data_IF_823288983322
#
_entry.id   IF_823288983322
#
_cell.length_a   1.000
_cell.length_b   1.000
_cell.length_c   1.000
_cell.angle_alpha   90.00
_cell.angle_beta   90.00
_cell.angle_gamma   90.00
#
_symmetry.space_group_name_H-M   'P 1'
#
loop_
_entity.id
_entity.type
_entity.pdbx_description
1 polymer ?
#
# COMPACT_ATOMS: atom_id res chain seq x y z
N UNK A 1 -7.62 -8.10 19.56
CA UNK A 1 -7.65 -8.84 17.86
C UNK A 1 -6.60 -10.41 17.91
N UNK A 2 -7.86 -10.42 17.54
CA UNK A 2 -7.29 -11.74 16.63
C UNK A 2 -6.47 -11.66 15.56
N UNK A 3 -5.64 -12.57 16.11
CA UNK A 3 -4.44 -12.60 14.66
C UNK A 3 -4.42 -14.15 14.41
N UNK A 4 -4.96 -14.40 13.23
CA UNK A 4 -5.47 -15.63 12.57
C UNK A 4 -3.82 -16.32 11.93
N UNK A 5 -3.38 -16.97 12.75
CA UNK A 5 -1.80 -17.74 12.18
C UNK A 5 -2.32 -18.97 11.36
N UNK A 6 -1.91 -18.95 10.27
CA UNK A 6 -1.73 -19.56 9.16
C UNK A 6 -0.20 -20.63 9.21
N UNK A 7 -0.56 -21.25 8.54
CA UNK A 7 0.96 -22.05 8.34
C UNK A 7 1.84 -21.67 8.03
N UNK A 8 2.89 -21.99 8.50
CA UNK A 8 4.08 -21.20 8.12
C UNK A 8 4.84 -21.24 6.69
N UNK A 9 5.22 -22.56 6.39
CA UNK A 9 5.38 -23.21 5.30
C UNK A 9 4.71 -22.76 3.71
N UNK A 10 3.57 -22.75 3.67
CA UNK A 10 3.10 -22.21 3.00
C UNK A 10 3.05 -20.72 2.50
N UNK A 11 3.16 -19.67 3.66
CA UNK A 11 3.75 -18.60 3.49
C UNK A 11 5.04 -17.97 3.00
N UNK A 12 6.20 -18.63 3.42
CA UNK A 12 7.47 -18.70 3.24
C UNK A 12 7.84 -19.17 1.25
N UNK A 13 6.82 -20.85 0.76
CA UNK A 13 6.85 -20.74 -0.19
C UNK A 13 6.32 -19.69 -1.28
N UNK A 14 4.98 -19.12 -0.85
CA UNK A 14 4.46 -18.68 -1.45
C UNK A 14 5.32 -16.77 -1.93
N UNK A 15 5.79 -16.56 -1.12
CA UNK A 15 6.79 -15.35 -0.78
C UNK A 15 7.58 -15.63 -1.64
N UNK A 16 8.60 -17.24 -2.19
CA UNK A 16 9.80 -17.16 -2.71
C UNK A 16 9.05 -17.42 -4.31
N UNK A 17 8.02 -17.78 -4.49
CA UNK A 17 7.20 -17.79 -5.77
C UNK A 17 6.71 -16.48 -6.22
N UNK A 18 6.98 -15.39 -5.63
CA UNK A 18 5.91 -14.16 -5.89
C UNK A 18 4.55 -14.73 -6.53
N UNK A 19 3.64 -15.56 -5.56
CA UNK A 19 2.71 -15.73 -5.10
C UNK A 19 1.83 -15.04 -4.03
N UNK A 20 1.44 -14.34 -4.21
CA UNK A 20 0.68 -13.65 -2.99
C UNK A 20 0.07 -14.82 -1.88
N UNK A 21 0.07 -14.71 -1.01
CA UNK A 21 -1.10 -15.61 0.42
C UNK A 21 -1.49 -14.94 0.88
N UNK A 22 -2.89 -15.34 0.69
CA UNK A 22 -4.38 -14.64 0.78
C UNK A 22 -4.56 -15.61 2.17
N UNK A 23 -4.79 -15.13 3.42
CA UNK A 23 -5.38 -15.48 4.67
C UNK A 23 -6.69 -16.24 4.19
N UNK A 24 -6.79 -17.64 3.77
CA UNK A 24 -8.35 -18.37 3.85
C UNK A 24 -9.59 -17.59 4.76
N UNK A 25 -9.77 -16.89 5.46
CA UNK A 25 -10.30 -16.03 6.18
C UNK A 25 -10.85 -14.94 5.46
N UNK A 26 -10.22 -14.67 4.22
CA UNK A 26 -10.81 -13.44 3.37
C UNK A 26 -11.41 -13.59 2.66
N UNK A 27 -11.20 -15.19 1.91
CA UNK A 27 -12.44 -15.89 0.91
C UNK A 27 -13.77 -16.14 1.35
N UNK A 28 -13.86 -15.60 2.65
CA UNK A 28 -15.02 -15.51 3.12
C UNK A 28 -15.87 -14.41 3.55
N UNK A 29 -15.24 -12.99 3.54
CA UNK A 29 -15.58 -11.62 3.69
C UNK A 29 -16.42 -11.28 2.31
N UNK A 30 -17.50 -10.83 2.52
CA UNK A 30 -18.37 -10.45 1.60
C UNK A 30 -18.95 -9.16 1.37
N UNK A 31 -18.21 -7.85 2.77
CA UNK A 31 -18.49 -6.93 2.87
C UNK A 31 -17.19 -5.93 1.91
N UNK A 32 -16.99 -4.89 2.11
CA UNK A 32 -16.32 -4.22 0.92
C UNK A 32 -14.90 -3.92 2.15
N UNK A 33 -13.93 -4.44 0.78
CA UNK A 33 -12.79 -4.30 1.34
C UNK A 33 -11.78 -3.29 0.91
N UNK A 34 -11.01 -2.50 1.79
CA UNK A 34 -9.99 -1.18 1.40
C UNK A 34 -8.62 -2.13 1.59
N UNK A 35 -8.38 -2.09 0.52
CA UNK A 35 -6.25 -2.69 -0.08
C UNK A 35 -5.39 -1.40 0.44
N UNK A 36 -4.74 -1.21 1.36
CA UNK A 36 -3.54 -0.46 1.94
C UNK A 36 -2.48 -1.25 1.15
N UNK A 37 -1.45 0.21 0.79
CA UNK A 37 -0.14 0.09 -0.39
C UNK A 37 -0.01 1.09 0.11
N UNK A 38 2.10 0.56 0.10
CA UNK A 38 2.98 1.81 -0.02
C UNK A 38 4.14 1.81 -0.53
N UNK A 39 4.97 2.78 -1.13
CA UNK A 39 6.08 2.38 -1.70
C UNK A 39 6.39 1.36 -2.63
N UNK A 40 5.81 1.32 -3.66
CA UNK A 40 5.80 0.35 -4.94
C UNK A 40 6.47 0.32 -5.77
N UNK A 41 7.79 -0.57 -5.82
CA UNK A 41 8.61 -0.66 -6.98
C UNK A 41 7.87 -1.24 -8.53
N UNK A 42 8.32 -0.50 -9.60
CA UNK A 42 7.74 -1.16 -10.36
C UNK A 42 7.61 -2.35 -10.63
N UNK A 43 8.62 -3.12 -10.22
CA UNK A 43 8.96 -4.43 -10.47
C UNK A 43 8.10 -5.55 -9.48
N UNK A 44 7.51 -5.43 -8.31
CA UNK A 44 6.30 -5.84 -7.86
C UNK A 44 4.92 -5.69 -8.12
N UNK A 45 4.65 -5.10 -9.04
CA UNK A 45 2.93 -4.66 -9.69
C UNK A 45 2.39 -6.22 -9.81
N UNK A 46 3.13 -6.96 -10.93
CA UNK A 46 2.57 -8.15 -11.47
C UNK A 46 2.13 -9.04 -9.57
N UNK A 47 2.83 -9.25 -8.87
CA UNK A 47 2.41 -9.30 -7.29
C UNK A 47 0.89 -8.47 -6.86
N UNK A 48 0.75 -7.25 -7.18
CA UNK A 48 0.23 -6.63 -7.03
C UNK A 48 -1.17 -6.75 -7.05
N UNK A 49 -1.37 -6.48 -8.85
CA UNK A 49 -2.41 -7.11 -9.92
C UNK A 49 -2.75 -8.74 -8.86
N UNK A 50 -2.39 -9.43 -8.96
CA UNK A 50 -2.93 -11.24 -8.22
C UNK A 50 -3.78 -10.61 -6.78
N UNK A 51 -3.22 -9.60 -6.20
CA UNK A 51 -4.02 -9.40 -4.97
C UNK A 51 -5.17 -8.81 -5.21
N UNK A 52 -5.30 -7.41 -5.89
CA UNK A 52 -6.26 -6.91 -6.52
C UNK A 52 -6.74 -7.73 -7.24
N UNK A 53 -6.50 -8.51 -8.00
CA UNK A 53 -7.83 -9.25 -8.81
C UNK A 53 -8.00 -10.59 -7.72
N UNK A 54 -7.80 -10.91 -6.99
CA UNK A 54 -8.45 -11.99 -5.98
C UNK A 54 -9.31 -11.61 -4.86
N UNK A 55 -8.87 -10.49 -4.29
CA UNK A 55 -9.41 -9.56 -3.13
C UNK A 55 -10.64 -9.06 -3.95
N UNK A 56 -10.41 -8.21 -5.13
CA UNK A 56 -11.60 -7.43 -5.67
C UNK A 56 -11.97 -6.65 -4.66
N UNK A 57 -11.20 -5.82 -3.96
CA UNK A 57 -11.07 -4.72 -3.07
C UNK A 57 -12.03 -3.65 -3.39
N UNK A 58 -12.98 -2.60 -2.77
CA UNK A 58 -13.94 -1.28 -3.34
C UNK A 58 -13.24 -0.62 -3.21
N UNK A 59 -12.11 -0.46 -2.27
CA UNK A 59 -11.34 1.19 -2.06
C UNK A 59 -9.89 0.80 -2.25
N UNK A 60 -8.63 1.17 -2.70
CA UNK A 60 -7.36 0.88 -2.57
C UNK A 60 -6.76 2.13 -2.66
N UNK A 61 -5.87 1.96 -1.47
CA UNK A 61 -5.43 3.50 -0.83
C UNK A 61 -3.89 3.19 -1.16
N UNK A 62 -3.14 4.13 -1.77
CA UNK A 62 -1.59 4.38 -2.24
C UNK A 62 -1.00 5.21 -1.00
N UNK A 63 -0.16 4.91 -0.32
CA UNK A 63 0.40 5.93 0.69
C UNK A 63 1.69 6.66 0.23
N UNK A 64 1.74 6.53 -1.11
CA UNK A 64 3.27 7.23 -1.84
C UNK A 64 4.15 6.52 -2.17
N UNK A 65 5.17 7.42 -3.36
CA UNK A 65 5.72 6.65 -4.09
C UNK A 65 5.68 5.19 -4.64
N UNK A 66 4.72 5.61 -5.62
CA UNK A 66 4.11 4.44 -6.98
C UNK A 66 4.83 3.76 -7.31
N UNK A 67 6.19 4.56 -7.99
CA UNK A 67 6.95 4.06 -8.74
C UNK A 67 8.47 4.07 -7.67
N UNK A 68 8.55 3.30 -6.74
CA UNK A 68 9.87 3.47 -5.49
C UNK A 68 11.19 2.99 -5.83
N UNK A 69 11.38 2.59 -6.90
CA UNK A 69 12.73 2.01 -7.78
C UNK A 69 13.07 3.38 -8.35
N UNK A 70 11.86 4.45 -8.94
CA UNK A 70 12.99 5.80 -9.35
C UNK A 70 12.70 7.11 -8.02
N UNK A 71 13.37 7.08 -7.74
CA UNK A 71 13.76 8.17 -6.56
C UNK A 71 13.54 9.50 -7.48
N UNK A 72 12.33 10.09 -7.60
CA UNK A 72 12.12 11.36 -8.81
C UNK A 72 12.29 12.56 -8.24
N UNK A 73 13.01 12.78 -6.16
CA UNK A 73 12.90 13.33 -5.73
C UNK A 73 14.54 14.14 -5.89
N UNK A 74 15.42 13.27 -6.31
CA UNK A 74 16.52 13.37 -6.36
C UNK A 74 17.39 13.05 -7.81
N UNK A 75 16.22 12.28 -8.67
CA UNK A 75 16.72 12.00 -10.12
C UNK A 75 15.29 12.33 -11.01
N UNK A 76 15.16 13.87 -11.44
CA UNK A 76 14.55 14.76 -11.91
C UNK A 76 14.45 14.22 -13.61
N UNK A 77 15.44 13.78 -14.49
CA UNK A 77 15.68 13.27 -15.30
C UNK A 77 15.34 11.96 -15.75
N UNK A 78 14.97 10.95 -14.96
CA UNK A 78 14.33 9.90 -14.72
C UNK A 78 12.40 10.05 -14.55
N UNK A 79 11.87 11.62 -15.03
CA UNK A 79 10.70 11.58 -15.02
C UNK A 79 9.85 10.92 -16.20
N UNK A 80 10.62 10.59 -17.44
CA UNK A 80 10.14 9.83 -18.30
C UNK A 80 10.10 8.22 -17.95
N UNK A 81 11.20 7.55 -17.39
CA UNK A 81 11.02 6.62 -17.04
C UNK A 81 9.77 6.36 -15.56
N UNK A 82 9.52 7.33 -15.18
CA UNK A 82 8.30 6.67 -14.34
C UNK A 82 7.21 6.93 -14.76
N UNK A 83 6.78 7.93 -15.83
CA UNK A 83 5.86 8.05 -16.29
C UNK A 83 5.45 6.90 -17.18
N UNK A 84 5.91 5.82 -18.06
CA UNK A 84 6.40 4.81 -18.11
C UNK A 84 5.94 3.76 -17.47
N UNK A 85 6.36 3.57 -16.25
CA UNK A 85 5.84 2.66 -15.19
C UNK A 85 4.96 2.93 -14.50
N UNK A 86 4.52 4.03 -14.43
CA UNK A 86 3.13 4.40 -13.37
C UNK A 86 2.22 4.36 -14.53
N UNK A 87 2.29 4.51 -15.86
CA UNK A 87 1.46 4.18 -17.33
C UNK A 87 1.34 2.67 -17.24
N UNK A 88 1.87 1.40 -17.42
CA UNK A 88 2.00 0.44 -16.74
C UNK A 88 1.12 -0.08 -15.82
N UNK A 89 1.56 0.59 -15.01
CA UNK A 89 0.82 0.42 -13.58
C UNK A 89 -1.02 0.22 -13.88
N UNK A 90 -1.11 2.10 -14.24
CA UNK A 90 -2.90 2.32 -13.95
C UNK A 90 -3.33 1.67 -15.55
N UNK A 91 -2.73 1.46 -16.77
CA UNK A 91 -2.94 0.75 -17.62
C UNK A 91 -3.67 -1.06 -17.13
N UNK A 92 -3.04 -1.10 -16.32
CA UNK A 92 -3.46 -2.91 -15.74
C UNK A 92 -4.59 -2.64 -14.92
N UNK A 93 -4.44 -1.71 -13.86
CA UNK A 93 -5.61 -1.23 -12.98
C UNK A 93 -6.92 -0.86 -13.61
N UNK A 94 -6.64 -0.32 -14.41
CA UNK A 94 -8.31 0.17 -15.40
C UNK A 94 -8.56 -0.82 -16.38
N UNK A 95 -8.27 -2.01 -16.07
CA UNK A 95 -8.70 -3.24 -17.01
C UNK A 95 -9.87 -4.25 -15.88
N UNK A 96 -9.10 -3.97 -14.67
CA UNK A 96 -9.74 -4.54 -13.26
C UNK A 96 -11.17 -3.82 -13.04
N UNK A 97 -11.20 -2.18 -12.62
CA UNK A 97 -12.48 -1.21 -12.93
C UNK A 97 -13.61 -1.51 -11.76
N UNK A 98 -13.00 -1.90 -10.71
CA UNK A 98 -13.91 -2.57 -9.55
C UNK A 98 -13.77 -1.41 -8.51
N UNK A 99 -12.97 -0.44 -8.41
CA UNK A 99 -12.82 0.36 -7.15
C UNK A 99 -12.66 1.52 -7.40
N UNK A 100 -12.17 2.00 -6.10
CA UNK A 100 -11.69 3.43 -6.18
C UNK A 100 -10.34 3.41 -5.79
N UNK A 101 -9.82 4.28 -6.57
CA UNK A 101 -8.14 4.88 -6.02
C UNK A 101 -7.67 5.88 -5.61
N UNK A 102 -7.27 5.83 -4.20
CA UNK A 102 -6.84 6.73 -3.66
C UNK A 102 -5.50 6.70 -3.35
N UNK A 103 -4.52 8.04 -3.75
CA UNK A 103 -3.07 8.59 -3.86
C UNK A 103 -2.87 9.74 -3.06
N UNK A 104 -1.93 9.76 -1.89
CA UNK A 104 -1.37 10.33 -1.34
C UNK A 104 0.26 10.11 -1.55
N UNK A 105 0.33 11.56 -2.62
CA UNK A 105 1.64 11.49 -3.30
C UNK A 105 2.96 11.50 -2.08
N UNK A 106 3.64 11.08 -2.44
CA UNK A 106 5.33 10.20 -1.80
C UNK A 106 6.12 11.98 -2.25
N UNK A 107 7.33 11.76 -1.86
CA UNK A 107 8.13 12.67 -2.39
C UNK A 107 9.00 11.95 -3.49
N UNK A 108 8.87 10.81 -4.21
CA UNK A 108 9.15 10.19 -4.98
C UNK A 108 8.41 10.53 -6.77
N UNK A 109 7.01 10.95 -6.21
CA UNK A 109 5.86 10.57 -7.02
C UNK A 109 5.93 12.29 -7.67
N UNK A 110 5.18 12.41 -9.15
CA UNK A 110 5.06 13.11 -9.64
C UNK A 110 3.05 13.40 -9.64
N UNK A 111 2.45 14.22 -9.26
CA UNK A 111 1.25 14.11 -8.73
C UNK A 111 0.53 14.47 -10.48
N UNK A 112 1.24 15.55 -11.25
CA UNK A 112 0.50 15.48 -12.71
C UNK A 112 1.02 14.55 -13.21
N UNK A 113 1.87 14.00 -13.16
CA UNK A 113 1.90 12.39 -13.98
C UNK A 113 0.63 11.51 -13.66
N UNK A 114 0.41 11.03 -12.08
CA UNK A 114 -0.37 10.29 -11.94
C UNK A 114 -1.63 10.85 -12.80
N UNK A 115 -2.02 12.47 -12.60
CA UNK A 115 -3.44 12.88 -12.63
C UNK A 115 -3.82 12.66 -14.19
N UNK A 116 -2.61 12.97 -14.99
CA UNK A 116 -2.90 12.92 -16.38
C UNK A 116 -2.76 11.67 -17.10
N UNK A 117 -2.51 10.66 -16.00
CA UNK A 117 -2.65 9.51 -16.43
C UNK A 117 -3.77 8.88 -16.37
N UNK A 118 -4.17 8.78 -15.06
CA UNK A 118 -5.49 8.27 -14.58
C UNK A 118 -6.68 9.41 -13.99
N UNK A 119 -7.36 10.25 -14.60
CA UNK A 119 -7.87 11.09 -14.44
C UNK A 119 -9.14 10.69 -13.27
N UNK A 120 -9.50 9.63 -13.19
CA UNK A 120 -10.20 9.06 -11.85
C UNK A 120 -9.64 8.55 -10.42
N UNK A 121 -8.42 8.84 -10.42
CA UNK A 121 -7.23 8.54 -9.45
C UNK A 121 -7.75 9.90 -8.17
N UNK A 122 -8.13 9.64 -7.17
CA UNK A 122 -8.38 10.58 -5.58
C UNK A 122 -6.96 10.87 -5.02
N UNK A 123 -6.46 12.03 -5.84
CA UNK A 123 -5.22 12.42 -5.06
C UNK A 123 -5.35 13.30 -4.00
N UNK A 124 -4.86 12.96 -2.37
CA UNK A 124 -5.13 13.57 -1.53
C UNK A 124 -3.45 14.11 -1.18
N UNK A 125 -4.19 15.21 -0.34
CA UNK A 125 -3.05 15.18 0.48
C UNK A 125 -3.19 14.77 1.89
N UNK A 126 -1.64 14.80 2.48
CA UNK A 126 -1.22 14.57 3.47
C UNK A 126 -2.13 15.08 4.97
N UNK A 127 -2.27 13.99 5.97
CA UNK A 127 -3.05 14.58 6.89
C UNK A 127 -4.53 14.12 6.87
N UNK A 128 -4.76 13.86 5.40
CA UNK A 128 -6.37 13.66 5.02
C UNK A 128 -7.21 12.87 6.03
N UNK A 129 -8.18 12.87 6.24
CA UNK A 129 -8.84 12.06 7.16
C UNK A 129 -10.16 11.57 5.86
N UNK A 130 -10.25 10.47 5.51
CA UNK A 130 -11.32 9.70 4.80
C UNK A 130 -12.24 8.99 5.62
N UNK A 131 -13.55 9.05 5.18
CA UNK A 131 -14.73 8.44 5.40
C UNK A 131 -15.52 7.25 4.33
N UNK A 132 -14.63 5.99 4.82
CA UNK A 132 -14.98 4.87 4.27
C UNK A 132 -15.89 4.12 4.67
N UNK A 133 -17.25 4.00 4.14
CA UNK A 133 -18.31 3.18 5.18
C UNK A 133 -18.44 3.80 6.50
N UNK A 134 -18.18 2.30 7.38
CA UNK A 134 -17.91 3.15 8.48
C UNK A 134 -16.73 3.62 9.44
N UNK A 135 -15.43 3.47 8.53
CA UNK A 135 -14.38 4.04 9.10
C UNK A 135 -14.23 5.33 8.67
N UNK A 136 -13.48 5.92 9.47
CA UNK A 136 -12.39 6.74 9.86
C UNK A 136 -11.06 6.59 9.36
N UNK A 137 -10.84 7.21 8.34
CA UNK A 137 -9.08 6.71 7.92
C UNK A 137 -8.54 7.91 7.63
N UNK A 138 -7.13 7.90 8.67
CA UNK A 138 -6.48 8.86 8.69
C UNK A 138 -5.30 8.79 7.70
N UNK A 139 -4.60 9.03 6.44
CA UNK A 139 -3.67 8.99 5.71
C UNK A 139 -2.76 10.17 5.65
N UNK A 140 -1.45 9.57 5.18
CA UNK A 140 -0.47 10.43 5.01
C UNK A 140 1.05 9.58 4.24
N UNK A 141 1.93 10.30 3.33
CA UNK A 141 2.87 9.23 3.22
C UNK A 141 3.65 9.27 4.47
N UNK A 142 4.29 10.69 5.33
CA UNK A 142 5.10 10.85 6.21
C UNK A 142 4.26 10.25 7.89
N UNK A 143 4.74 9.96 8.66
CA UNK A 143 3.70 9.32 9.91
C UNK A 143 3.46 10.83 10.65
N UNK A 144 4.54 11.64 10.66
CA UNK A 144 4.43 12.95 11.36
C UNK A 144 3.40 13.87 10.65
N UNK A 145 3.08 13.40 9.64
CA UNK A 145 1.47 14.56 8.82
C UNK A 145 0.61 13.81 8.98
N UNK A 146 0.47 12.44 9.73
CA UNK A 146 -0.93 12.03 10.02
C UNK A 146 -1.95 13.12 10.62
N UNK A 147 -3.34 13.00 10.28
CA UNK A 147 -4.12 13.75 11.17
C UNK A 147 -4.12 13.80 12.35
N UNK A 148 -4.95 14.54 13.24
CA UNK A 148 -5.41 13.82 14.89
C UNK A 148 -6.22 13.23 15.21
N UNK A 149 -7.08 12.29 14.06
CA UNK A 149 -8.61 11.81 14.86
C UNK A 149 -8.68 11.03 13.57
N UNK A 150 -8.56 9.34 13.83
CA UNK A 150 -9.12 8.64 13.08
C UNK A 150 -8.95 7.02 13.66
N UNK A 151 -10.21 6.55 13.15
CA UNK A 151 -10.05 4.50 13.68
C UNK A 151 -9.24 3.99 13.05
N UNK A 152 -8.51 4.52 11.91
CA UNK A 152 -7.20 3.65 11.28
C UNK A 152 -6.40 4.63 10.63
N UNK A 153 -5.07 4.74 11.14
CA UNK A 153 -4.11 5.50 10.59
C UNK A 153 -3.06 4.11 9.39
N UNK A 154 -2.84 5.34 7.92
CA UNK A 154 -2.41 4.62 7.07
C UNK A 154 -1.26 5.19 6.46
N UNK A 155 -0.27 4.63 6.61
CA UNK A 155 1.55 6.02 6.40
C UNK A 155 2.66 4.98 5.76
N UNK A 156 3.43 5.48 5.26
CA UNK A 156 4.26 4.98 3.97
C UNK A 156 6.18 5.22 4.79
N UNK A 157 6.84 5.11 3.69
CA UNK A 157 7.96 6.08 3.73
C UNK A 157 8.79 5.94 5.25
N UNK A 158 8.29 6.08 6.35
CA UNK A 158 9.18 6.53 7.66
C UNK A 158 8.95 4.88 7.78
N UNK A 159 10.33 4.14 8.05
CA UNK A 159 10.32 3.09 9.05
C UNK A 159 10.13 3.35 10.88
N UNK A 160 9.28 4.21 11.32
CA UNK A 160 9.07 4.00 12.06
C UNK A 160 8.68 2.86 12.99
N UNK A 161 8.49 2.83 13.89
CA UNK A 161 8.06 1.74 15.14
C UNK A 161 7.22 1.66 15.20
N UNK A 162 6.38 2.34 15.12
CA UNK A 162 4.68 2.53 15.76
C UNK A 162 3.51 1.51 14.70
N UNK A 163 4.19 0.64 14.46
CA UNK A 163 2.94 -0.29 13.99
C UNK A 163 2.28 -0.82 14.55
N UNK A 164 1.26 -1.14 15.15
CA UNK A 164 0.21 -1.76 15.71
C UNK A 164 -0.87 -1.07 16.26
N UNK A 165 -1.39 -1.92 17.28
CA UNK A 165 -2.76 -1.57 17.88
C UNK A 165 -2.12 -0.86 19.36
N UNK A 166 -2.63 0.14 19.56
CA UNK A 166 -1.78 0.61 20.97
C UNK A 166 -3.55 1.76 21.76
N UNK A 167 -4.29 0.32 21.77
CA UNK A 167 -5.28 0.37 22.53
C UNK A 167 -6.40 1.43 21.76
N UNK A 168 -6.32 2.40 21.38
CA UNK A 168 -7.59 2.85 20.78
C UNK A 168 -7.01 3.62 19.17
N UNK A 169 -6.34 3.71 18.93
CA UNK A 169 -5.20 3.60 17.41
C UNK A 169 -4.84 2.73 16.78
N UNK A 170 -5.14 2.27 15.47
CA UNK A 170 -4.63 1.39 14.98
C UNK A 170 -3.56 2.34 13.53
N UNK A 171 -2.06 1.83 13.90
CA UNK A 171 -1.17 2.31 13.26
C UNK A 171 -0.77 1.40 11.81
N UNK A 172 -0.62 1.74 10.56
CA UNK A 172 -0.70 0.42 9.65
C UNK A 172 0.01 1.43 8.67
N UNK A 173 1.94 0.57 8.50
CA UNK A 173 2.87 1.26 7.98
C UNK A 173 3.06 0.44 6.82
N UNK A 174 2.66 1.09 5.69
CA UNK A 174 2.55 0.05 4.46
C UNK A 174 4.17 -0.44 3.05
N UNK A 175 5.35 0.14 4.68
CA UNK A 175 6.29 -0.45 3.85
C UNK A 175 6.36 -1.50 4.56
N UNK A 176 5.97 -2.22 5.66
CA UNK A 176 6.01 -3.27 6.46
C UNK A 176 4.79 -4.30 6.05
N UNK A 177 3.66 -4.02 5.17
CA UNK A 177 2.73 -4.92 4.98
C UNK A 177 1.67 -4.51 3.89
N UNK A 178 1.47 -5.22 3.09
CA UNK A 178 -0.02 -4.90 2.47
C UNK A 178 -1.27 -4.93 3.30
N UNK A 179 -1.97 -4.23 3.49
CA UNK A 179 -2.65 -4.48 4.40
C UNK A 179 -4.35 -4.70 3.31
N UNK A 180 -5.32 -5.07 4.48
CA UNK A 180 -6.62 -5.76 3.82
C UNK A 180 -7.51 -5.42 5.06
N UNK A 181 -7.87 -4.38 5.03
CA UNK A 181 -8.73 -3.63 5.99
C UNK A 181 -10.39 -4.23 5.66
N UNK A 182 -11.33 -5.18 6.15
CA UNK A 182 -12.62 -5.47 6.25
C UNK A 182 -13.33 -3.67 6.44
N UNK A 183 -13.90 -3.40 6.03
CA UNK A 183 -14.45 -1.87 5.76
C UNK A 183 -15.84 -2.29 7.50
N UNK A 184 -16.37 -2.96 7.29
CA UNK A 184 -17.28 -2.64 8.41
C UNK A 184 -16.90 -3.85 9.59
N UNK A 185 -16.11 -4.71 9.66
CA UNK A 185 -16.15 -5.65 10.40
C UNK A 185 -14.71 -4.97 11.81
N UNK A 186 -13.53 -3.91 11.06
CA UNK A 186 -12.55 -3.53 11.04
C UNK A 186 -11.52 -4.54 11.48
N UNK A 187 -11.21 -5.88 10.99
CA UNK A 187 -10.45 -6.57 10.64
C UNK A 187 -9.47 -6.24 9.90
N UNK A 188 -8.03 -6.74 10.08
CA UNK A 188 -6.86 -6.23 9.66
C UNK A 188 -5.72 -7.23 9.20
N UNK A 189 -5.97 -7.79 8.11
CA UNK A 189 -5.08 -9.02 7.80
C UNK A 189 -3.32 -8.42 6.63
N UNK A 190 -3.04 -8.97 7.06
CA UNK A 190 -1.20 -8.40 6.79
C UNK A 190 -0.96 -9.60 5.59
N UNK A 191 -0.49 -8.79 4.91
CA UNK A 191 -0.17 -9.38 3.66
C UNK A 191 1.51 -9.43 3.46
N UNK A 192 2.15 -9.95 2.94
CA UNK A 192 3.57 -9.51 3.11
C UNK A 192 3.99 -9.29 1.48
N UNK A 193 5.11 -8.19 1.65
CA UNK A 193 5.38 -8.17 0.06
C UNK A 193 6.11 -8.93 -0.57
N UNK A 194 6.26 -8.96 -1.66
CA UNK A 194 7.47 -10.17 -2.27
C UNK A 194 8.82 -10.39 -1.41
N UNK A 195 9.79 -11.64 -1.76
CA UNK A 195 11.24 -11.09 -1.93
C UNK A 195 11.76 -10.04 -1.77
N UNK A 196 12.79 -9.41 -1.63
CA UNK A 196 13.92 -8.61 -2.05
C UNK A 196 13.11 -7.38 -2.64
N UNK A 197 11.16 -7.08 -1.75
CA UNK A 197 11.09 -5.43 -1.82
C UNK A 197 11.97 -4.28 -1.23
N UNK A 198 12.01 -4.27 -0.06
CA UNK A 198 13.28 -3.99 0.37
C UNK A 198 14.65 -3.30 -0.44
N UNK A 199 14.98 -4.29 -1.18
CA UNK A 199 16.58 -4.46 -1.63
C UNK A 199 15.94 -3.41 -2.54
N UNK A 200 14.58 -3.19 -3.63
CA UNK A 200 14.17 -2.68 -4.75
C UNK A 200 13.77 -1.13 -4.23
N UNK A 201 13.27 -1.23 -3.02
CA UNK A 201 13.12 0.10 -2.39
C UNK A 201 14.09 0.65 -1.99
N UNK A 202 15.25 0.11 -2.57
CA UNK A 202 16.67 0.81 -1.48
C UNK A 202 17.05 1.28 -0.46
N UNK A 203 16.10 0.26 0.15
CA UNK A 203 16.18 0.60 1.78
C UNK A 203 17.24 -0.10 2.18
N UNK A 204 18.60 -0.15 2.57
CA UNK A 204 19.36 -0.40 2.87
C UNK A 204 19.41 -0.40 4.30
N UNK A 205 19.82 -1.93 5.09
CA UNK A 205 19.82 -1.93 6.79
C UNK A 205 21.17 -0.86 6.95
N UNK A 206 20.81 -0.40 7.25
CA UNK A 206 22.04 0.93 8.43
C UNK A 206 23.12 -0.37 8.44
N UNK A 207 23.52 0.03 7.96
CA UNK A 207 25.38 -0.83 8.06
C UNK A 207 25.71 -0.30 9.15
N UNK A 208 25.62 -1.88 10.37
CA UNK A 208 25.95 -2.17 11.30
C UNK A 208 27.45 -1.54 11.20
N UNK A 209 27.48 -0.56 11.87
CA UNK A 209 29.66 0.25 12.04
C UNK A 209 29.70 -1.26 13.04
N UNK A 210 31.02 -1.89 12.32
CA UNK A 210 31.88 -2.38 12.87
C UNK A 210 33.08 -1.36 13.44
#
# INVERSE_FOLDING_TARGET
MKRIKNSPFAKYFSYFLGIPFIPEALNNVTEPLILHISDTPSEIYPYLYKIIQQLSPKYIIHTGDLVDNIKLEYLQEKKMNYTESARSFFSHLKKMNAFDFYIIPGNHDCPDTIQSLWKDVKILHEGTTLQLENLTIGVAHFFEKLPRQADIYLYGHNLHLEEGDRGKYVYLNGIYNIHVISALTRQIFYIPYPMATNSLRRITNRKIGM
#
